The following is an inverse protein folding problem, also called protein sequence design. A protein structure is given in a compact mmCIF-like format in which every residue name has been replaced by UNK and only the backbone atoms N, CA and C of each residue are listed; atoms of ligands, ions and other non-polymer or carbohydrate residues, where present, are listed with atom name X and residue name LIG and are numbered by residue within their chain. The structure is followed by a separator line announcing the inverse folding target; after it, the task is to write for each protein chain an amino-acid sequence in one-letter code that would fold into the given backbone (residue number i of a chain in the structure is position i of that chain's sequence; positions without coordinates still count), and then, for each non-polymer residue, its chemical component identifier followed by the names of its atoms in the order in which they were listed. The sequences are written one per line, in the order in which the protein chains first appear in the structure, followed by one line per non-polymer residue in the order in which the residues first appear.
data_IF_777792573094
#
_entry.id   IF_777792573094
#
_cell.length_a   1.000
_cell.length_b   1.000
_cell.length_c   1.000
_cell.angle_alpha   90.00
_cell.angle_beta   90.00
_cell.angle_gamma   90.00
#
_symmetry.space_group_name_H-M   'P 1'
#
loop_
_entity.id
_entity.type
_entity.pdbx_description
1 polymer ?
#
# COMPACT_ATOMS: atom_id res chain seq x y z
N UNK A 1 51.85 30.00 -2.44
CA UNK A 1 52.01 28.61 -2.40
C UNK A 1 50.64 28.23 -2.54
N UNK A 2 49.52 28.48 -2.87
CA UNK A 2 48.60 28.06 -4.22
C UNK A 2 48.21 26.71 -3.55
N UNK A 3 46.84 26.95 -3.08
CA UNK A 3 45.80 25.79 -2.33
C UNK A 3 45.69 24.62 -3.15
N UNK A 4 45.55 23.25 -2.94
CA UNK A 4 45.51 22.25 -3.51
C UNK A 4 43.84 22.55 -3.99
N UNK A 5 43.99 22.06 -5.70
CA UNK A 5 42.35 22.36 -6.46
C UNK A 5 42.17 20.66 -6.00
N UNK A 6 40.78 20.74 -5.55
CA UNK A 6 40.29 18.87 -5.68
C UNK A 6 38.95 19.35 -6.21
N UNK A 7 39.13 18.90 -7.74
CA UNK A 7 38.16 19.01 -8.55
C UNK A 7 37.31 18.15 -8.13
N UNK A 8 36.15 17.89 -7.77
CA UNK A 8 34.72 17.31 -7.76
C UNK A 8 34.36 16.97 -9.32
N UNK A 9 34.71 15.57 -9.39
CA UNK A 9 33.53 15.13 -10.90
C UNK A 9 32.74 14.90 -10.69
N UNK A 10 31.93 15.78 -10.87
CA UNK A 10 30.03 15.39 -11.40
C UNK A 10 29.33 14.08 -11.50
N UNK A 11 28.48 13.78 -11.01
CA UNK A 11 27.67 12.88 -11.64
C UNK A 11 26.05 13.24 -10.91
N UNK A 12 25.81 14.23 -12.00
CA UNK A 12 24.88 14.55 -11.82
C UNK A 12 23.49 13.52 -12.16
N UNK A 13 23.00 12.52 -11.19
CA UNK A 13 21.87 11.79 -11.62
C UNK A 13 20.63 12.67 -11.94
N UNK A 14 20.32 12.86 -12.67
CA UNK A 14 18.83 12.88 -13.68
C UNK A 14 17.98 11.74 -13.60
N UNK A 15 17.84 11.53 -12.00
CA UNK A 15 16.43 10.66 -12.16
C UNK A 15 15.12 11.50 -12.23
N UNK A 16 14.76 10.78 -14.00
CA UNK A 16 13.67 11.39 -14.40
C UNK A 16 12.75 10.72 -13.15
N UNK A 17 12.22 11.36 -12.48
CA UNK A 17 10.58 10.68 -12.44
C UNK A 17 9.63 11.01 -13.08
N UNK A 18 9.57 9.94 -14.01
CA UNK A 18 8.61 9.35 -14.91
C UNK A 18 7.24 9.53 -14.19
N UNK A 19 6.48 10.39 -14.27
CA UNK A 19 5.39 10.59 -13.95
C UNK A 19 4.73 9.69 -14.31
N UNK A 20 4.51 8.87 -13.14
CA UNK A 20 3.40 8.15 -12.55
C UNK A 20 1.72 8.46 -12.92
N UNK A 21 1.40 8.47 -14.12
CA UNK A 21 0.08 8.99 -14.31
C UNK A 21 -0.79 8.00 -13.31
N UNK A 22 -1.03 8.64 -11.91
CA UNK A 22 -2.10 8.40 -11.56
C UNK A 22 -3.53 8.43 -11.90
N UNK A 23 -3.46 7.12 -12.45
CA UNK A 23 -4.70 6.41 -12.68
C UNK A 23 -5.78 6.52 -11.27
N UNK A 24 -6.79 7.94 -11.33
CA UNK A 24 -7.60 7.76 -9.95
C UNK A 24 -8.26 6.95 -10.23
N UNK A 25 -7.57 6.10 -9.58
CA UNK A 25 -8.93 5.02 -8.87
C UNK A 25 -9.69 5.76 -8.12
N UNK A 26 -11.08 6.40 -8.40
CA UNK A 26 -12.05 7.39 -8.03
C UNK A 26 -11.90 6.45 -6.29
N UNK A 27 -11.70 7.35 -5.64
CA UNK A 27 -11.38 6.51 -3.89
C UNK A 27 -12.59 5.98 -3.82
N UNK A 28 -12.90 4.77 -3.31
CA UNK A 28 -14.71 3.74 -3.44
C UNK A 28 -14.53 3.48 -2.09
N UNK A 29 -15.00 3.78 -1.02
CA UNK A 29 -15.25 3.60 0.43
C UNK A 29 -15.90 2.58 0.26
N UNK A 30 -15.94 1.52 0.88
CA UNK A 30 -16.61 0.44 0.87
C UNK A 30 -17.82 0.36 1.64
N UNK A 31 -18.70 0.16 0.76
CA UNK A 31 -19.89 0.41 1.83
C UNK A 31 -20.26 -0.19 3.15
N UNK A 32 -21.04 0.05 4.36
CA UNK A 32 -21.15 -0.68 5.44
C UNK A 32 -21.20 -1.87 5.31
N UNK A 33 -22.47 -2.65 4.35
CA UNK A 33 -22.23 -4.04 3.97
C UNK A 33 -21.72 -4.83 4.06
N UNK A 34 -20.85 -4.39 3.00
CA UNK A 34 -19.89 -5.03 2.05
C UNK A 34 -18.73 -4.95 3.29
N UNK A 35 -18.56 -4.01 4.06
CA UNK A 35 -17.71 -4.18 5.48
C UNK A 35 -17.65 -5.42 6.63
N UNK A 36 -18.98 -5.27 6.68
CA UNK A 36 -19.80 -6.41 7.51
C UNK A 36 -19.51 -7.47 6.92
N UNK A 37 -19.59 -7.87 5.86
CA UNK A 37 -19.16 -9.43 5.40
C UNK A 37 -18.11 -9.63 5.30
N UNK A 38 -16.74 -8.64 5.78
CA UNK A 38 -15.37 -9.28 6.12
C UNK A 38 -14.69 -9.99 7.20
N UNK A 39 -13.91 -10.39 7.22
CA UNK A 39 -13.63 -11.82 8.52
C UNK A 39 -12.34 -11.84 8.74
N UNK A 40 -11.98 -11.88 10.25
CA UNK A 40 -10.45 -12.54 10.55
C UNK A 40 -10.23 -13.87 9.59
N UNK A 41 -9.61 -14.10 8.76
CA UNK A 41 -9.03 -15.35 8.75
C UNK A 41 -9.47 -15.65 7.00
N UNK A 42 -10.12 -14.63 6.57
CA UNK A 42 -10.90 -14.80 5.06
C UNK A 42 -9.68 -15.14 4.37
N UNK A 43 -9.74 -15.58 3.03
CA UNK A 43 -8.48 -15.46 2.31
C UNK A 43 -8.20 -14.14 1.48
N UNK A 44 -7.33 -13.90 0.76
CA UNK A 44 -7.40 -12.75 -0.10
C UNK A 44 -8.55 -12.70 -1.61
N UNK A 45 -8.82 -13.95 -1.95
CA UNK A 45 -9.60 -14.26 -3.04
C UNK A 45 -11.32 -14.02 -2.22
N UNK A 46 -12.01 -14.45 -1.12
CA UNK A 46 -12.50 -14.22 -0.55
C UNK A 46 -13.18 -12.85 0.10
N UNK A 47 -11.75 -11.88 0.06
CA UNK A 47 -12.12 -10.31 0.51
C UNK A 47 -11.93 -9.97 -0.76
N UNK A 48 -11.47 -10.06 -2.04
CA UNK A 48 -11.90 -9.31 -3.36
C UNK A 48 -12.87 -9.94 -4.28
N UNK A 49 -13.13 -11.11 -3.73
CA UNK A 49 -14.64 -11.71 -4.83
C UNK A 49 -16.00 -10.37 -3.35
N UNK A 50 -15.44 -10.30 -2.29
CA UNK A 50 -16.59 -9.42 -1.99
C UNK A 50 -17.20 -7.92 -1.92
N UNK A 51 -15.55 -7.20 -1.54
CA UNK A 51 -15.39 -6.17 -1.80
C UNK A 51 -14.71 -5.51 -2.70
N UNK A 52 -14.45 -6.39 -3.87
CA UNK A 52 -14.07 -5.78 -5.15
C UNK A 52 -12.49 -5.59 -5.27
N UNK A 53 -11.49 -4.98 -6.57
CA UNK A 53 -10.41 -4.71 -6.06
C UNK A 53 -9.72 -3.65 -4.86
N UNK A 54 -8.94 -3.76 -4.47
CA UNK A 54 -8.35 -2.40 -3.17
C UNK A 54 -7.78 -1.27 -4.21
N UNK A 55 -8.02 -0.15 -3.50
CA UNK A 55 -7.41 0.90 -4.52
C UNK A 55 -5.42 0.94 -4.48
N UNK A 56 -5.38 0.44 -3.51
CA UNK A 56 -3.79 0.51 -3.14
C UNK A 56 -3.60 -0.42 -2.26
N UNK A 57 -2.39 -1.59 -2.61
CA UNK A 57 -1.60 -2.36 -2.25
C UNK A 57 -0.51 -2.11 -1.26
N UNK A 58 -0.31 -2.22 -0.22
CA UNK A 58 1.14 -1.93 0.18
C UNK A 58 1.67 -3.41 1.40
N UNK A 59 2.88 -3.25 0.42
CA UNK A 59 3.71 -4.59 0.79
C UNK A 59 4.79 -4.35 1.98
N UNK A 60 4.57 -5.04 3.08
CA UNK A 60 5.57 -4.86 4.29
C UNK A 60 6.80 -6.12 4.41
N UNK A 61 7.95 -5.44 4.46
CA UNK A 61 9.15 -6.31 4.00
C UNK A 61 9.75 -6.32 5.16
N UNK A 62 10.31 -7.96 5.40
CA UNK A 62 11.43 -7.80 6.28
C UNK A 62 12.51 -7.61 5.30
N UNK A 63 13.98 -7.60 6.25
CA UNK A 63 15.16 -7.78 5.43
C UNK A 63 15.52 -9.00 5.68
N UNK A 64 16.18 -10.10 5.14
CA UNK A 64 16.52 -11.50 5.68
C UNK A 64 18.65 -11.40 4.69
N UNK A 65 18.83 -12.02 5.17
CA UNK A 65 20.52 -12.13 4.86
C UNK A 65 20.90 -12.08 3.62
N UNK A 66 19.97 -12.45 2.60
CA UNK A 66 19.99 -12.36 0.90
C UNK A 66 18.90 -11.67 0.15
N UNK A 67 17.85 -11.27 0.88
CA UNK A 67 17.35 -10.14 0.32
C UNK A 67 16.09 -9.99 0.93
N UNK A 68 14.59 -9.40 0.10
CA UNK A 68 13.80 -8.91 1.33
C UNK A 68 12.58 -9.89 1.42
N UNK A 69 11.70 -10.13 2.31
CA UNK A 69 10.40 -11.05 2.16
C UNK A 69 9.47 -10.27 2.33
N UNK A 70 8.18 -10.64 1.85
CA UNK A 70 7.42 -10.40 2.21
C UNK A 70 6.44 -10.47 3.27
N UNK A 71 6.09 -10.67 4.44
CA UNK A 71 5.91 -10.57 5.60
C UNK A 71 4.68 -10.62 6.16
N UNK A 72 3.40 -9.60 5.52
CA UNK A 72 2.17 -9.16 5.26
C UNK A 72 2.13 -8.40 4.29
N UNK A 73 0.94 -8.02 3.68
CA UNK A 73 0.45 -6.91 3.14
C UNK A 73 -0.47 -6.25 2.74
N UNK A 74 -1.43 -5.15 2.93
CA UNK A 74 -2.24 -4.11 3.20
C UNK A 74 -3.22 -4.08 2.25
N UNK A 75 -4.53 -4.03 1.58
CA UNK A 75 -5.14 -4.06 1.26
C UNK A 75 -5.99 -2.73 1.39
N UNK A 76 -6.17 -1.71 0.84
CA UNK A 76 -6.74 -0.29 1.50
C UNK A 76 -7.70 -0.19 0.15
N UNK A 77 -9.27 0.13 0.71
CA UNK A 77 -10.57 0.75 -0.24
C UNK A 77 -10.08 1.85 0.54
N UNK A 78 -9.98 3.53 0.19
CA UNK A 78 -10.06 4.93 0.35
C UNK A 78 -11.16 5.63 0.24
N UNK A 79 -11.58 5.50 0.75
CA UNK A 79 -12.37 6.91 1.02
C UNK A 79 -12.20 8.36 0.71
N UNK A 80 -12.81 8.99 0.24
CA UNK A 80 -12.51 10.55 0.19
C UNK A 80 -12.67 11.54 1.34
N UNK A 81 -11.37 11.51 2.04
CA UNK A 81 -11.09 12.45 3.14
C UNK A 81 -11.88 13.73 3.13
N UNK A 82 -11.95 14.73 1.99
CA UNK A 82 -12.61 15.63 1.59
C UNK A 82 -14.26 15.74 2.28
N UNK A 83 -14.57 14.66 1.81
CA UNK A 83 -16.15 14.49 2.62
C UNK A 83 -15.94 13.51 3.32
N UNK A 84 -15.34 13.36 4.38
CA UNK A 84 -15.36 12.32 5.49
C UNK A 84 -15.77 11.06 5.27
N UNK A 85 -15.66 10.22 4.01
CA UNK A 85 -15.59 8.53 3.62
C UNK A 85 -14.45 7.84 4.80
N UNK A 86 -15.44 6.61 4.35
CA UNK A 86 -14.33 5.77 5.15
C UNK A 86 -13.14 4.92 4.33
N UNK A 87 -12.06 5.23 5.15
CA UNK A 87 -10.79 4.16 4.31
C UNK A 87 -11.15 3.10 5.38
N UNK A 88 -10.95 1.56 4.67
CA UNK A 88 -10.86 0.56 4.64
C UNK A 88 -9.72 -0.05 4.90
N UNK A 89 -9.06 -0.72 5.76
CA UNK A 89 -7.66 -1.46 5.67
C UNK A 89 -7.47 -2.57 5.88
N UNK A 90 -7.10 -3.75 5.30
CA UNK A 90 -7.16 -4.98 5.43
C UNK A 90 -6.02 -5.70 5.42
N UNK A 91 -5.43 -6.45 6.22
CA UNK A 91 -4.21 -6.60 6.43
C UNK A 91 -3.82 -8.49 6.02
N UNK A 92 -2.91 -8.67 5.51
CA UNK A 92 -2.91 -10.53 5.30
C UNK A 92 -1.90 -11.14 5.28
N UNK A 93 -1.94 -12.21 5.87
CA UNK A 93 -0.06 -12.51 6.68
C UNK A 93 0.35 -13.13 5.43
N UNK A 94 1.54 -12.34 4.62
CA UNK A 94 1.94 -13.72 3.92
C UNK A 94 2.38 -14.93 3.71
N UNK A 95 2.70 -15.33 5.30
CA UNK A 95 2.62 -16.67 5.30
C UNK A 95 1.53 -17.79 5.16
N UNK A 96 0.33 -17.03 5.52
CA UNK A 96 -1.00 -18.34 5.21
C UNK A 96 -2.31 -17.47 4.28
N UNK A 97 -1.80 -16.52 3.59
CA UNK A 97 -2.52 -15.78 3.13
C UNK A 97 -3.88 -15.72 2.94
N UNK A 98 -4.16 -14.90 4.67
CA UNK A 98 -4.97 -14.62 5.07
C UNK A 98 -5.35 -13.74 6.06
N UNK A 99 -6.42 -13.13 6.25
CA UNK A 99 -7.02 -12.03 7.27
C UNK A 99 -6.59 -11.88 8.16
N UNK A 100 -5.76 -10.93 8.63
CA UNK A 100 -5.08 -11.19 10.17
C UNK A 100 -5.43 -9.86 10.67
N UNK A 101 -5.61 -8.78 10.43
CA UNK A 101 -6.28 -7.67 10.85
C UNK A 101 -7.19 -6.80 9.80
N UNK A 102 -8.61 -6.12 10.34
CA UNK A 102 -9.24 -5.61 9.41
C UNK A 102 -9.14 -3.84 10.72
N UNK A 103 -9.32 -2.58 10.35
CA UNK A 103 -9.45 -1.63 10.58
C UNK A 103 -10.18 -0.55 9.20
N UNK A 104 -11.23 0.33 10.14
CA UNK A 104 -11.83 1.33 9.48
C UNK A 104 -11.92 2.36 10.30
N UNK A 105 -11.54 3.62 9.31
CA UNK A 105 -10.73 4.43 9.91
C UNK A 105 -11.23 6.03 9.15
N UNK A 106 -11.87 7.25 9.87
CA UNK A 106 -12.43 8.37 9.13
C UNK A 106 -11.80 9.38 9.46
N UNK A 107 -10.93 10.39 8.64
CA UNK A 107 -10.10 11.40 9.22
C UNK A 107 -11.14 12.95 8.51
#
# INVERSE_FOLDING_TARGET
MKQGILIWILISIASSVMGMILSSVDARELDQETYQLLSYGMTEAEVVGRAGQPDRRIDQLEPTPLSQRIVSYQYIWGGDTNRGEWTTTITFSSNTNRVIRIDRERR
#
